data_IF_642734035168
#
_entry.id   IF_642734035168
#
_cell.length_a   1.000
_cell.length_b   1.000
_cell.length_c   1.000
_cell.angle_alpha   90.00
_cell.angle_beta   90.00
_cell.angle_gamma   90.00
#
_symmetry.space_group_name_H-M   'P 1'
#
loop_
_entity.id
_entity.type
_entity.pdbx_description
1 polymer ?
#
# COMPACT_ATOMS: atom_id res chain seq x y z
N UNK A 1 -29.82 3.82 -19.55
CA UNK A 1 -29.89 1.64 -19.73
C UNK A 1 -28.05 1.67 -20.32
N UNK A 2 -27.45 1.96 -19.15
CA UNK A 2 -26.05 1.13 -19.06
C UNK A 2 -25.85 -0.38 -18.61
N UNK A 3 -25.88 -0.87 -18.80
CA UNK A 3 -25.89 -2.52 -17.73
C UNK A 3 -24.51 -2.34 -17.65
N UNK A 4 -24.02 -1.92 -16.53
CA UNK A 4 -22.13 -1.55 -15.93
C UNK A 4 -21.99 -3.24 -16.06
N UNK A 5 -20.89 -3.60 -15.76
CA UNK A 5 -20.42 -4.67 -15.28
C UNK A 5 -20.72 -4.83 -13.57
N UNK A 6 -21.67 -5.63 -13.42
CA UNK A 6 -21.79 -5.42 -11.98
C UNK A 6 -20.65 -6.91 -10.93
N UNK A 7 -19.86 -6.67 -10.69
CA UNK A 7 -19.03 -6.88 -10.27
C UNK A 7 -19.75 -7.80 -8.85
N UNK A 8 -20.43 -8.18 -8.55
CA UNK A 8 -21.02 -8.80 -7.20
C UNK A 8 -19.86 -9.47 -6.67
N UNK A 9 -19.23 -8.73 -5.62
CA UNK A 9 -17.98 -9.56 -5.02
C UNK A 9 -18.95 -9.40 -3.16
N UNK A 10 -18.90 -10.84 -2.69
CA UNK A 10 -19.11 -10.60 -1.41
C UNK A 10 -17.99 -10.37 -0.35
N UNK A 11 -18.31 -10.22 0.71
CA UNK A 11 -17.08 -10.89 1.96
C UNK A 11 -15.85 -11.66 1.64
N UNK A 12 -16.80 -13.43 1.46
CA UNK A 12 -16.30 -14.01 1.36
C UNK A 12 -15.32 -13.88 -0.08
N UNK A 13 -15.48 -13.19 -0.78
CA UNK A 13 -14.47 -13.57 -2.23
C UNK A 13 -13.46 -12.09 -1.89
N UNK A 14 -13.77 -11.44 -0.74
CA UNK A 14 -12.41 -10.55 -0.41
C UNK A 14 -11.49 -11.34 0.63
N UNK A 15 -12.32 -12.32 1.25
CA UNK A 15 -11.54 -12.88 2.27
C UNK A 15 -10.35 -13.98 1.21
N UNK A 16 -11.13 -14.77 0.30
CA UNK A 16 -10.20 -15.67 -0.88
C UNK A 16 -9.20 -14.44 -1.29
N UNK A 17 -9.60 -13.36 -1.28
CA UNK A 17 -8.75 -12.68 -2.77
C UNK A 17 -7.38 -12.80 -1.39
N UNK A 18 -7.51 -11.96 -0.04
CA UNK A 18 -6.41 -11.99 0.73
C UNK A 18 -5.81 -12.48 0.90
N UNK A 19 -6.46 -13.73 1.25
CA UNK A 19 -5.43 -15.22 0.99
C UNK A 19 -4.81 -15.75 -0.61
N UNK A 20 -5.36 -15.74 -1.18
CA UNK A 20 -4.51 -15.39 -2.60
C UNK A 20 -3.43 -14.56 -2.53
N UNK A 21 -3.38 -13.51 -2.51
CA UNK A 21 -2.45 -12.45 -2.71
C UNK A 21 -1.61 -12.87 -1.32
N UNK A 22 -1.57 -13.45 -0.28
CA UNK A 22 -0.43 -13.12 0.90
C UNK A 22 0.09 -15.10 0.27
N UNK A 23 -0.51 -15.82 -0.46
CA UNK A 23 0.23 -17.34 -0.87
C UNK A 23 0.84 -16.86 -2.00
N UNK A 24 0.42 -15.71 -3.02
CA UNK A 24 1.54 -15.53 -4.13
C UNK A 24 2.91 -14.72 -3.56
N UNK A 25 2.53 -13.83 -2.44
CA UNK A 25 3.52 -13.20 -1.71
C UNK A 25 4.79 -14.16 -0.93
N UNK A 26 4.44 -15.27 -0.54
CA UNK A 26 5.20 -16.14 0.16
C UNK A 26 5.69 -16.77 -1.29
N UNK A 27 4.94 -17.28 -2.17
CA UNK A 27 5.32 -17.85 -3.56
C UNK A 27 6.82 -17.07 -3.98
N UNK A 28 6.76 -15.78 -4.40
CA UNK A 28 7.60 -15.05 -4.68
C UNK A 28 8.49 -14.65 -3.62
N UNK A 29 8.80 -14.51 -2.26
CA UNK A 29 9.68 -14.39 -1.47
C UNK A 29 10.34 -16.21 -1.56
N UNK A 30 9.59 -17.00 -1.84
CA UNK A 30 10.27 -18.56 -1.98
C UNK A 30 11.47 -18.27 -3.05
N UNK A 31 10.54 -17.87 -4.36
CA UNK A 31 11.44 -18.05 -5.28
C UNK A 31 12.56 -17.00 -5.59
N UNK A 32 12.49 -16.02 -4.73
CA UNK A 32 14.05 -15.46 -4.17
C UNK A 32 15.07 -15.68 -3.60
N UNK A 33 14.60 -16.75 -2.46
CA UNK A 33 15.42 -17.28 -1.95
C UNK A 33 16.00 -18.69 -2.10
N UNK A 34 15.30 -19.06 -3.44
CA UNK A 34 15.77 -20.28 -3.63
C UNK A 34 17.02 -19.67 -5.12
N UNK A 35 16.38 -18.61 -5.71
CA UNK A 35 17.56 -18.29 -6.60
C UNK A 35 19.04 -17.78 -5.94
N UNK A 36 18.61 -16.64 -5.00
CA UNK A 36 19.78 -16.59 -4.00
C UNK A 36 20.35 -17.50 -3.55
N UNK A 37 20.39 -18.56 -3.00
CA UNK A 37 21.24 -19.96 -3.02
C UNK A 37 21.60 -20.61 -4.06
N UNK A 38 20.73 -20.59 -5.03
CA UNK A 38 21.71 -20.99 -6.17
C UNK A 38 22.55 -20.58 -7.09
N UNK A 39 22.87 -18.88 -6.45
CA UNK A 39 23.40 -18.55 -7.21
C UNK A 39 23.91 -18.28 -8.90
N UNK A 40 23.14 -18.71 -9.30
CA UNK A 40 22.69 -18.31 -10.63
C UNK A 40 22.11 -17.40 -11.01
N UNK A 41 22.83 -16.07 -12.04
CA UNK A 41 22.73 -15.18 -12.97
C UNK A 41 22.02 -15.39 -13.93
N UNK A 42 20.50 -15.67 -13.77
CA UNK A 42 19.76 -16.38 -14.63
C UNK A 42 18.49 -14.49 -15.15
N UNK A 43 18.17 -14.83 -16.16
CA UNK A 43 17.32 -14.05 -16.85
C UNK A 43 15.82 -14.04 -15.60
N UNK A 44 15.60 -15.05 -14.71
CA UNK A 44 14.50 -15.41 -13.64
C UNK A 44 14.97 -14.86 -12.65
N UNK A 45 16.53 -14.46 -12.27
CA UNK A 45 16.76 -13.56 -10.85
C UNK A 45 16.62 -12.15 -11.36
N UNK A 46 16.36 -11.33 -12.15
CA UNK A 46 16.14 -10.49 -12.58
C UNK A 46 14.72 -10.31 -12.89
N UNK A 47 13.49 -11.58 -12.93
CA UNK A 47 12.33 -10.83 -13.16
C UNK A 47 12.12 -10.87 -11.49
N UNK A 48 12.61 -11.60 -10.49
CA UNK A 48 11.94 -12.39 -9.64
C UNK A 48 12.77 -11.65 -8.21
N UNK A 49 13.79 -10.57 -8.31
CA UNK A 49 14.28 -9.52 -7.50
C UNK A 49 13.84 -9.02 -7.01
N UNK A 50 13.51 -9.13 -5.34
CA UNK A 50 12.47 -8.16 -4.63
C UNK A 50 13.41 -7.18 -4.49
N UNK A 51 14.41 -6.59 -3.94
CA UNK A 51 15.75 -5.46 -3.79
C UNK A 51 15.77 -4.97 -5.32
N UNK A 52 14.53 -5.14 -6.27
CA UNK A 52 15.44 -4.74 -7.83
C UNK A 52 13.61 -3.89 -8.21
N UNK A 53 13.87 -2.61 -9.32
CA UNK A 53 12.86 -2.63 -10.01
C UNK A 53 12.53 -3.21 -11.16
N UNK A 54 11.08 -2.86 -12.06
CA UNK A 54 10.67 -3.90 -12.86
C UNK A 54 10.68 -5.20 -13.14
N UNK A 55 10.84 -5.36 -11.66
CA UNK A 55 10.27 -6.92 -10.87
C UNK A 55 8.89 -7.12 -11.03
N UNK A 56 8.46 -8.43 -11.05
CA UNK A 56 7.40 -9.25 -10.87
C UNK A 56 6.54 -8.73 -9.30
N UNK A 57 7.44 -8.58 -8.11
CA UNK A 57 6.98 -8.12 -7.19
C UNK A 57 7.00 -6.41 -7.16
N UNK A 58 7.74 -5.50 -7.95
CA UNK A 58 7.46 -4.11 -7.93
C UNK A 58 6.31 -3.96 -8.41
N UNK A 59 5.68 -4.69 -9.45
CA UNK A 59 4.54 -4.64 -10.44
C UNK A 59 3.29 -5.47 -8.95
N UNK A 60 3.47 -6.34 -8.58
CA UNK A 60 2.40 -6.70 -7.50
C UNK A 60 2.16 -5.76 -6.93
N UNK A 61 3.12 -5.45 -5.97
CA UNK A 61 3.32 -4.22 -5.12
C UNK A 61 2.25 -3.08 -5.70
N UNK A 62 3.07 -2.41 -6.65
CA UNK A 62 2.56 -1.54 -7.41
C UNK A 62 0.52 -1.39 -7.86
N UNK A 63 0.15 -2.91 -8.30
CA UNK A 63 -1.14 -3.06 -7.97
C UNK A 63 -1.76 -3.13 -7.21
N UNK A 64 -1.62 -3.39 -6.11
CA UNK A 64 -1.82 -3.70 -5.26
C UNK A 64 -2.59 -2.24 -4.66
N UNK A 65 -1.39 -1.24 -4.41
CA UNK A 65 -1.35 0.18 -4.01
C UNK A 65 -2.70 0.76 -4.98
N UNK A 66 -2.66 0.50 -6.34
CA UNK A 66 -2.86 1.56 -7.48
C UNK A 66 -4.75 0.59 -7.31
N UNK A 67 -4.95 -0.57 -6.78
CA UNK A 67 -6.32 -0.76 -6.47
C UNK A 67 -6.88 -0.30 -5.70
N UNK A 68 -6.48 -0.04 -4.16
CA UNK A 68 -6.41 0.53 -3.44
C UNK A 68 -7.24 2.23 -3.11
N UNK A 69 -6.40 2.81 -4.73
CA UNK A 69 -6.68 4.13 -4.71
C UNK A 69 -7.51 4.00 -5.73
N UNK A 70 -7.92 3.17 -6.71
CA UNK A 70 -8.95 2.94 -7.58
C UNK A 70 -10.31 2.95 -6.43
N UNK A 71 -10.51 1.82 -5.57
CA UNK A 71 -11.35 1.55 -4.81
C UNK A 71 -11.90 3.40 -4.09
N UNK A 72 -11.13 3.45 -3.22
CA UNK A 72 -11.05 4.60 -2.27
C UNK A 72 -12.07 5.98 -3.55
N UNK A 73 -11.35 5.98 -4.62
CA UNK A 73 -11.67 6.95 -5.80
C UNK A 73 -13.28 6.32 -6.18
N UNK A 74 -13.59 5.15 -6.50
CA UNK A 74 -14.79 4.83 -6.86
C UNK A 74 -16.01 4.65 -5.77
N UNK A 75 -15.84 4.41 -4.97
CA UNK A 75 -16.15 4.77 -3.67
C UNK A 75 -16.97 6.43 -3.31
N UNK A 76 -15.73 7.40 -3.54
CA UNK A 76 -15.74 8.86 -3.92
C UNK A 76 -16.94 9.48 -4.85
N UNK A 77 -17.08 8.97 -5.33
CA UNK A 77 -17.76 9.08 -6.76
C UNK A 77 -19.12 9.08 -6.46
N UNK A 78 -19.84 7.99 -5.74
CA UNK A 78 -20.99 7.36 -5.12
C UNK A 78 -20.94 8.21 -3.91
N UNK A 79 -20.41 8.68 -3.24
CA UNK A 79 -20.62 9.68 -2.23
C UNK A 79 -21.24 10.81 -2.19
N UNK A 80 -22.72 11.24 -1.43
CA UNK A 80 -23.54 12.63 -1.55
C UNK A 80 -22.42 13.59 -1.19
N UNK A 81 -23.05 14.41 -1.64
CA UNK A 81 -22.14 16.14 -1.36
C UNK A 81 -22.27 16.60 0.11
N UNK A 82 -23.45 16.25 0.60
CA UNK A 82 -23.70 16.42 1.83
C UNK A 82 -22.80 16.06 3.30
N UNK A 83 -21.87 15.04 2.70
CA UNK A 83 -20.48 14.25 3.39
C UNK A 83 -19.41 14.68 2.82
N UNK A 84 -19.07 16.29 2.84
CA UNK A 84 -17.73 16.99 1.89
C UNK A 84 -16.54 16.39 3.10
N UNK A 85 -16.69 16.03 4.41
CA UNK A 85 -15.17 15.93 5.07
C UNK A 85 -15.52 14.41 4.85
N UNK A 86 -16.15 13.26 3.99
CA UNK A 86 -15.90 11.88 4.04
C UNK A 86 -15.45 12.47 2.69
N UNK A 87 -15.62 12.97 1.42
CA UNK A 87 -15.46 13.01 0.10
C UNK A 87 -14.26 13.69 0.29
N UNK A 88 -13.71 14.60 0.95
CA UNK A 88 -12.30 14.76 0.98
C UNK A 88 -11.34 14.09 1.55
N UNK A 89 -11.49 13.28 2.33
CA UNK A 89 -10.86 11.94 2.91
C UNK A 89 -10.94 10.63 1.65
N UNK A 90 -11.72 10.54 1.11
CA UNK A 90 -11.92 9.51 -0.33
C UNK A 90 -10.98 9.82 -0.87
N UNK A 91 -10.63 11.26 -1.11
CA UNK A 91 -10.34 11.73 -2.59
C UNK A 91 -8.85 11.82 -2.66
N UNK A 92 -8.27 12.22 -1.29
CA UNK A 92 -6.98 12.91 -0.87
C UNK A 92 -6.34 11.37 -0.52
N UNK A 93 -7.18 10.05 -0.05
CA UNK A 93 -6.27 8.83 0.42
C UNK A 93 -6.25 8.25 -0.96
N UNK A 94 -7.58 8.18 -1.97
CA UNK A 94 -7.12 7.26 -3.20
C UNK A 94 -6.35 8.07 -3.95
N UNK A 95 -5.97 9.37 -4.37
CA UNK A 95 -4.90 9.73 -5.00
C UNK A 95 -3.74 9.68 -4.50
N UNK A 96 -3.50 9.62 -3.03
CA UNK A 96 -1.94 8.99 -2.53
C UNK A 96 -1.63 8.12 -2.62
N UNK A 97 -2.56 7.00 -2.58
CA UNK A 97 -2.78 5.56 -3.12
C UNK A 97 -2.65 5.49 -4.21
N UNK A 98 -2.64 6.00 -5.69
CA UNK A 98 -2.34 6.06 -6.74
C UNK A 98 -0.97 6.38 -6.99
N UNK A 99 -0.45 7.51 -6.36
CA UNK A 99 0.78 8.34 -6.40
C UNK A 99 2.07 7.08 -5.79
N UNK A 100 1.75 6.51 -4.95
CA UNK A 100 2.46 5.45 -4.19
C UNK A 100 2.52 4.18 -5.06
N UNK A 101 1.39 3.77 -5.64
CA UNK A 101 1.44 2.69 -6.70
C UNK A 101 2.56 3.27 -8.07
N UNK A 102 2.38 4.89 -8.34
CA UNK A 102 3.40 5.11 -9.21
C UNK A 102 4.86 4.94 -8.85
N UNK A 103 5.01 5.60 -7.34
CA UNK A 103 6.23 5.73 -6.85
C UNK A 103 6.77 4.01 -7.12
N UNK A 104 6.12 3.11 -6.31
CA UNK A 104 6.73 1.57 -6.18
C UNK A 104 7.13 1.28 -8.18
N UNK A 105 6.18 1.43 -8.69
CA UNK A 105 6.67 1.03 -10.46
C UNK A 105 7.52 2.11 -10.77
N UNK A 106 7.79 3.29 -10.39
CA UNK A 106 8.91 4.15 -10.90
C UNK A 106 9.47 4.93 -10.15
N UNK A 107 10.06 4.20 -9.08
CA UNK A 107 10.82 4.70 -8.15
C UNK A 107 11.48 6.37 -7.69
N UNK A 108 9.71 6.84 -7.14
CA UNK A 108 9.93 8.43 -7.34
C UNK A 108 10.75 8.99 -6.39
N UNK A 109 10.65 7.90 -5.01
CA UNK A 109 11.48 8.12 -3.97
C UNK A 109 12.78 7.79 -3.50
N UNK A 110 13.28 6.67 -4.49
CA UNK A 110 15.11 6.83 -4.90
C UNK A 110 15.35 7.82 -6.12
N UNK A 111 14.75 8.60 -6.98
CA UNK A 111 15.31 9.72 -7.64
C UNK A 111 15.21 10.81 -6.79
N UNK A 112 14.24 10.65 -6.08
CA UNK A 112 14.32 12.02 -5.11
C UNK A 112 15.29 11.98 -4.54
N UNK A 113 15.96 11.00 -3.71
CA UNK A 113 16.21 11.09 -2.78
C UNK A 113 17.92 11.26 -3.26
N UNK A 114 18.00 10.87 -4.58
CA UNK A 114 19.11 10.77 -5.60
C UNK A 114 19.27 12.43 -5.95
N UNK A 115 17.96 13.64 -6.65
CA UNK A 115 18.39 14.38 -6.54
C UNK A 115 18.90 15.44 -5.36
N UNK A 116 18.00 14.63 -4.66
CA UNK A 116 18.01 16.20 -2.96
C UNK A 116 19.28 15.90 -2.36
N UNK A 117 20.23 14.97 -2.20
CA UNK A 117 21.39 14.42 -1.62
C UNK A 117 22.67 15.70 -1.20
N UNK A 118 21.90 16.18 -2.53
CA UNK A 118 23.13 17.66 -2.44
C UNK A 118 22.69 18.73 -1.43
N UNK A 119 21.16 18.66 -0.32
CA UNK A 119 20.88 19.60 0.09
C UNK A 119 20.99 19.20 1.41
N UNK A 120 21.54 20.50 1.86
CA UNK A 120 22.11 20.10 3.23
C UNK A 120 21.04 20.51 4.79
N UNK A 121 20.16 21.29 4.47
CA UNK A 121 19.73 21.31 5.02
C UNK A 121 17.98 20.80 5.66
N UNK A 122 18.18 19.88 4.72
CA UNK A 122 16.90 18.44 4.56
C UNK A 122 17.36 17.43 5.64
N UNK A 123 16.58 16.95 6.55
CA UNK A 123 17.17 15.77 7.27
C UNK A 123 17.33 14.74 6.49
N UNK A 124 19.00 14.41 6.01
CA UNK A 124 18.93 12.81 5.62
C UNK A 124 18.64 11.41 6.55
N UNK A 125 17.80 11.26 6.51
CA UNK A 125 17.73 10.17 6.47
C UNK A 125 18.64 8.63 6.55
N UNK A 126 19.50 8.14 7.16
CA UNK A 126 20.15 6.76 6.41
C UNK A 126 19.24 6.62 5.48
N UNK A 127 18.35 5.78 5.55
CA UNK A 127 17.29 5.68 4.81
C UNK A 127 16.26 5.89 3.38
N UNK A 128 17.13 7.57 3.20
CA UNK A 128 16.96 8.46 2.43
C UNK A 128 15.80 9.51 2.46
N UNK A 129 16.06 10.60 1.60
CA UNK A 129 15.65 12.50 1.92
C UNK A 129 14.01 12.07 1.67
N UNK A 130 13.29 11.13 1.18
CA UNK A 130 11.95 11.15 0.59
C UNK A 130 10.80 10.55 1.91
N UNK A 131 11.60 9.71 3.08
CA UNK A 131 10.97 9.39 3.82
C UNK A 131 10.17 10.75 4.91
N UNK A 132 11.66 11.77 5.52
CA UNK A 132 10.74 12.83 5.79
C UNK A 132 9.59 13.79 5.17
N UNK A 133 9.69 13.74 3.83
CA UNK A 133 8.59 14.42 2.79
C UNK A 133 7.37 13.36 2.36
N UNK A 134 7.69 12.20 2.54
CA UNK A 134 6.02 11.61 2.41
C UNK A 134 5.16 11.14 3.76
N UNK A 135 6.27 10.79 4.87
CA UNK A 135 5.31 11.24 6.02
C UNK A 135 4.66 12.89 6.46
N UNK A 136 5.74 13.87 6.04
CA UNK A 136 5.13 15.19 6.56
C UNK A 136 3.40 15.14 5.27
N UNK A 137 3.69 14.67 4.09
CA UNK A 137 2.23 15.00 3.48
C UNK A 137 1.48 13.50 3.88
N UNK A 138 1.95 12.43 4.41
CA UNK A 138 0.88 11.68 5.11
C UNK A 138 0.07 12.36 6.39
N UNK A 139 0.81 12.95 7.37
CA UNK A 139 0.70 13.32 8.72
C UNK A 139 -0.32 14.46 8.40
N UNK A 140 0.04 15.57 7.11
CA UNK A 140 -0.92 16.85 6.66
C UNK A 140 -2.34 16.10 6.68
N UNK A 141 -2.05 14.95 5.53
CA UNK A 141 -3.40 14.39 5.04
C UNK A 141 -4.29 13.62 6.33
N UNK A 142 -3.52 13.08 7.01
CA UNK A 142 -4.02 12.49 8.46
C UNK A 142 -4.31 13.58 9.15
N UNK A 143 -3.65 14.47 9.72
CA UNK A 143 -4.36 16.12 10.42
C UNK A 143 -5.54 16.70 10.19
N UNK A 144 -5.94 16.44 8.57
CA UNK A 144 -7.10 17.39 7.87
C UNK A 144 -8.11 16.47 7.72
N UNK A 145 -7.65 15.20 8.02
CA UNK A 145 -8.64 14.22 7.80
C UNK A 145 -8.76 13.53 9.46
N UNK A 146 -8.48 13.59 10.32
CA UNK A 146 -8.85 13.42 11.70
C UNK A 146 -10.28 13.57 11.62
N UNK A 147 -11.03 14.38 12.23
CA UNK A 147 -12.41 13.80 12.54
C UNK A 147 -13.19 12.42 12.04
N UNK A 148 -12.68 12.83 10.27
CA UNK A 148 -13.56 11.64 9.37
C UNK A 148 -12.83 10.06 9.58
N UNK A 149 -11.18 10.46 9.88
CA UNK A 149 -10.77 9.11 10.69
C UNK A 149 -11.21 8.40 11.43
N UNK A 150 -11.63 9.40 12.88
CA UNK A 150 -12.16 9.17 14.23
C UNK A 150 -13.23 8.89 13.79
N UNK A 151 -14.39 9.06 13.21
CA UNK A 151 -15.87 9.12 13.07
C UNK A 151 -15.64 7.78 12.40
N UNK A 152 -15.08 7.07 11.55
CA UNK A 152 -14.80 5.91 10.75
C UNK A 152 -14.49 4.80 11.57
N UNK A 153 -13.18 4.82 12.25
CA UNK A 153 -12.70 4.01 13.81
C UNK A 153 -14.15 4.26 14.61
N UNK A 154 -14.93 4.70 14.46
CA UNK A 154 -15.99 4.62 15.72
C UNK A 154 -17.30 3.82 15.40
N UNK A 155 -17.51 3.89 13.70
CA UNK A 155 -18.63 3.52 13.07
C UNK A 155 -18.11 2.20 12.36
N UNK A 156 -17.38 2.03 11.74
CA UNK A 156 -16.53 1.25 10.98
C UNK A 156 -15.07 0.10 11.59
N UNK A 157 -14.94 -0.25 12.55
CA UNK A 157 -14.34 -0.44 13.62
C UNK A 157 -13.26 -1.88 12.71
N UNK A 158 -13.94 -2.24 12.36
CA UNK A 158 -13.51 -3.64 11.42
C UNK A 158 -12.47 -3.59 10.52
N UNK A 159 -13.11 -2.46 9.83
CA UNK A 159 -12.63 -2.38 8.46
C UNK A 159 -11.42 -1.30 8.22
N UNK A 160 -11.60 -0.23 9.79
CA UNK A 160 -10.20 0.76 10.00
C UNK A 160 -8.73 -0.31 10.77
N UNK A 161 -9.17 -1.63 11.63
CA UNK A 161 -8.24 -2.65 11.98
C UNK A 161 -8.04 -2.72 10.97
N UNK A 162 -8.51 -3.31 9.97
CA UNK A 162 -7.48 -3.73 8.86
C UNK A 162 -7.12 -2.58 8.15
N UNK A 163 -7.72 -1.69 7.55
CA UNK A 163 -6.88 -0.66 7.17
C UNK A 163 -5.21 0.06 7.51
N UNK A 164 -5.73 0.19 8.92
CA UNK A 164 -4.57 1.03 9.87
C UNK A 164 -3.49 -0.40 10.01
N UNK A 165 -3.59 -1.36 10.34
CA UNK A 165 -2.74 -2.75 10.69
C UNK A 165 -2.08 -2.92 8.94
N UNK A 166 -2.28 -2.75 7.79
CA UNK A 166 -1.77 -2.69 6.47
C UNK A 166 -1.24 -1.45 6.81
N UNK A 167 -1.24 -0.18 6.61
CA UNK A 167 -0.39 0.71 6.90
C UNK A 167 0.56 0.58 7.67
N UNK A 168 0.40 0.34 8.95
CA UNK A 168 1.20 0.02 9.33
C UNK A 168 2.72 -0.96 9.28
N UNK A 169 2.35 -2.10 8.50
CA UNK A 169 3.02 -3.47 8.27
C UNK A 169 3.99 -2.30 6.93
N UNK A 170 3.41 -1.77 6.14
CA UNK A 170 4.01 -0.62 5.09
C UNK A 170 4.82 0.04 5.64
N UNK A 171 4.85 0.66 6.68
CA UNK A 171 5.21 1.66 7.07
C UNK A 171 6.77 0.89 8.30
N UNK A 172 6.33 -0.17 8.77
CA UNK A 172 7.51 -1.18 9.34
C UNK A 172 8.47 -1.65 8.02
N UNK A 173 7.87 -2.07 6.97
CA UNK A 173 8.73 -2.00 6.01
C UNK A 173 9.90 -1.21 5.14
N UNK A 174 8.83 -0.01 4.76
CA UNK A 174 9.54 0.83 3.73
C UNK A 174 10.32 1.70 4.79
N UNK A 175 9.95 2.12 6.28
CA UNK A 175 10.86 2.85 6.97
C UNK A 175 11.79 2.50 7.57
N UNK A 176 10.95 1.79 8.69
CA UNK A 176 11.36 1.07 9.73
C UNK A 176 12.90 -0.30 9.39
N UNK A 177 12.35 -0.51 8.36
CA UNK A 177 13.32 -1.88 8.02
C UNK A 177 14.75 -0.72 7.27
N UNK A 178 14.15 -0.36 6.47
CA UNK A 178 15.05 0.58 5.24
C UNK A 178 15.93 1.53 6.54
N UNK A 179 15.59 1.92 7.75
CA UNK A 179 16.54 2.44 8.78
C UNK A 179 17.40 1.84 9.35
N UNK A 180 16.76 0.57 9.60
CA UNK A 180 17.96 -0.58 10.34
C UNK A 180 19.06 -0.74 9.36
N UNK A 181 18.48 -1.17 8.02
CA UNK A 181 19.58 -1.40 6.99
C UNK A 181 20.53 -0.40 6.65
N UNK A 182 20.52 0.54 6.89
CA UNK A 182 21.41 1.46 6.56
C UNK A 182 21.51 2.05 8.19
N UNK A 183 21.36 1.85 9.76
CA UNK A 183 21.86 1.67 10.49
C UNK A 183 23.05 1.02 11.09
N UNK A 184 22.84 -0.50 10.06
CA UNK A 184 23.24 -1.40 10.88
C UNK A 184 24.44 -2.75 9.91
N UNK A 185 23.98 -2.44 8.56
CA UNK A 185 23.95 -3.47 7.57
C UNK A 185 24.30 -3.14 6.03
N UNK A 186 24.03 -2.18 5.87
CA UNK A 186 24.93 -1.54 4.59
C UNK A 186 26.47 -1.31 4.37
N UNK A 187 27.18 -1.68 5.33
CA UNK A 187 28.67 -1.61 5.27
C UNK A 187 29.28 -2.92 5.24
N UNK A 188 28.71 -4.22 4.69
CA UNK A 188 29.04 -4.85 3.69
C UNK A 188 29.23 -6.11 4.84
N UNK A 189 29.10 -5.91 5.89
CA UNK A 189 30.03 -7.12 6.86
C UNK A 189 28.94 -8.32 7.16
N UNK A 190 27.75 -7.83 6.44
CA UNK A 190 27.06 -9.85 6.52
C UNK A 190 26.27 -9.49 5.43
N UNK A 191 26.60 -9.83 4.02
CA UNK A 191 25.65 -10.10 2.96
C UNK A 191 24.14 -10.99 3.47
N UNK A 192 24.25 -12.27 4.01
CA UNK A 192 23.19 -13.01 4.57
C UNK A 192 22.04 -12.17 5.37
N UNK A 193 22.61 -11.19 6.07
CA UNK A 193 21.71 -10.90 6.83
C UNK A 193 20.70 -9.45 6.39
N UNK A 194 21.67 -9.43 5.48
CA UNK A 194 21.23 -8.04 4.35
C UNK A 194 20.19 -8.49 3.75
N UNK A 195 20.22 -10.08 3.13
CA UNK A 195 18.96 -10.59 2.56
C UNK A 195 18.17 -10.82 3.21
N UNK A 196 18.46 -10.76 4.51
CA UNK A 196 17.24 -11.63 5.51
C UNK A 196 16.35 -10.00 5.32
N UNK A 197 16.96 -9.33 5.70
CA UNK A 197 16.53 -7.88 6.04
C UNK A 197 15.33 -7.38 4.49
N UNK A 198 16.15 -7.44 3.65
CA UNK A 198 15.06 -7.08 1.95
C UNK A 198 13.83 -8.19 2.15
N UNK A 199 13.92 -9.51 2.58
CA UNK A 199 13.09 -10.56 2.38
C UNK A 199 11.64 -9.85 3.07
N UNK A 200 12.64 -9.16 4.49
CA UNK A 200 11.44 -9.05 5.45
C UNK A 200 11.06 -7.44 5.16
N UNK A 201 11.49 -6.84 4.53
CA UNK A 201 11.45 -5.32 3.94
C UNK A 201 10.22 -5.38 3.04
N UNK A 202 10.16 -6.52 2.06
CA UNK A 202 9.74 -6.66 0.61
C UNK A 202 8.30 -7.27 1.33
N UNK A 203 8.14 -8.32 1.97
CA UNK A 203 7.41 -8.94 2.33
C UNK A 203 6.27 -8.14 3.41
N UNK A 204 6.91 -7.64 4.32
CA UNK A 204 5.65 -6.64 5.12
C UNK A 204 5.27 -5.75 3.98
N UNK A 205 5.62 -4.91 3.47
CA UNK A 205 5.17 -4.17 2.50
C UNK A 205 3.92 -4.54 1.52
N UNK A 206 4.58 -5.92 0.83
CA UNK A 206 3.74 -6.19 0.15
C UNK A 206 2.18 -6.96 0.88
N UNK A 207 2.89 -7.59 2.54
CA UNK A 207 1.10 -8.08 3.15
C UNK A 207 0.73 -6.89 3.53
N UNK A 208 1.31 -5.67 3.82
CA UNK A 208 0.63 -4.74 4.10
C UNK A 208 -0.15 -3.90 3.24
N UNK A 209 0.48 -3.96 2.00
CA UNK A 209 -0.50 -3.80 0.88
C UNK A 209 -1.96 -4.88 0.56
N UNK A 210 -1.59 -5.87 0.72
CA UNK A 210 -2.48 -6.71 0.94
C UNK A 210 -3.70 -7.17 2.11
N UNK A 211 -3.33 -6.85 2.81
CA UNK A 211 -4.44 -6.10 4.18
C UNK A 211 -4.84 -4.69 4.08
N UNK A 212 -4.34 -3.56 3.76
CA UNK A 212 -4.89 -2.51 3.63
C UNK A 212 -5.91 -2.38 2.22
N UNK A 213 -5.53 -3.76 1.36
CA UNK A 213 -6.50 -3.87 -0.01
C UNK A 213 -8.15 -4.50 0.47
N UNK A 214 -7.87 -5.52 1.40
CA UNK A 214 -8.53 -6.45 2.11
C UNK A 214 -9.34 -5.25 2.65
N UNK A 215 -9.22 -4.53 3.24
CA UNK A 215 -9.81 -3.58 4.36
C UNK A 215 -10.42 -2.42 3.73
N UNK A 216 -9.86 -1.82 2.21
CA UNK A 216 -10.52 -1.24 1.59
C UNK A 216 -11.72 -1.60 0.60
N UNK A 217 -11.36 -3.01 0.53
CA UNK A 217 -12.38 -3.74 -0.48
C UNK A 217 -14.01 -3.90 0.67
N UNK A 218 -13.71 -4.41 1.92
CA UNK A 218 -14.79 -4.48 3.01
C UNK A 218 -15.36 -2.69 3.38
N UNK A 219 -14.53 -1.69 3.10
CA UNK A 219 -14.92 -0.51 3.26
C UNK A 219 -16.09 -0.52 2.27
N UNK A 220 -15.28 0.03 1.23
CA UNK A 220 -16.18 -0.17 -0.03
C UNK A 220 -17.27 -1.10 -0.31
N UNK A 221 -17.51 -2.44 -0.17
CA UNK A 221 -18.50 -3.38 0.52
C UNK A 221 -19.62 -2.84 0.74
N UNK A 222 -19.81 -2.30 1.80
CA UNK A 222 -20.30 -1.74 2.93
C UNK A 222 -21.44 -0.31 2.89
N UNK A 223 -20.60 0.31 1.94
CA UNK A 223 -20.68 1.78 1.50
C UNK A 223 -21.68 1.36 0.20
N UNK A 224 -21.48 0.50 -0.57
CA UNK A 224 -22.57 0.21 -2.21
C UNK A 224 -23.48 -0.61 -1.30
N UNK A 225 -24.18 -1.11 0.09
CA UNK A 225 -25.31 -1.61 0.65
C UNK A 225 -26.16 -0.21 1.40
N UNK A 226 -24.97 0.57 1.97
CA UNK A 226 -25.91 1.70 2.32
C UNK A 226 -26.26 2.58 1.80
N UNK A 227 -26.23 2.76 0.40
CA UNK A 227 -26.40 3.58 -0.89
C UNK A 227 -27.70 2.71 -1.92
N UNK A 228 -27.70 1.40 -1.77
CA UNK A 228 -28.85 0.58 -2.49
C UNK A 228 -30.13 0.63 -1.64
N UNK A 229 -29.86 0.94 -0.17
CA UNK A 229 -30.67 1.30 1.05
C UNK A 229 -31.36 2.33 0.91
N UNK A 230 -30.63 3.75 0.33
CA UNK A 230 -31.14 5.07 0.56
C UNK A 230 -31.81 5.28 -0.63
N UNK A 231 -31.44 4.45 -1.67
CA UNK A 231 -32.19 4.65 -3.25
C UNK A 231 -33.02 4.00 -3.12
N UNK A 232 -33.66 2.91 -2.27
CA UNK A 232 -34.86 2.09 -2.53
C UNK A 232 -35.85 3.21 -1.14
N UNK A 233 -35.59 3.45 -0.52
CA UNK A 233 -36.27 4.19 0.30
C UNK A 233 -36.70 5.71 0.35
N UNK A 234 -35.95 6.17 -1.20
CA UNK A 234 -36.67 7.36 -1.52
C UNK A 234 -37.42 7.52 -2.87
N UNK A 235 -37.80 5.84 -3.30
CA UNK A 235 -38.65 5.94 -4.27
C UNK A 235 -40.23 5.17 -3.64
N UNK A 236 -40.21 5.23 -2.78
CA UNK A 236 -41.53 4.73 -1.97
C UNK A 236 -42.59 6.01 -1.26
#
# INVERSE_FOLDING_TARGET
MADGIHIRMTKKDADKLLWILLLFEVFLVVVFVGDALLDVQSPIHKLFNLDSEATLPAWFSSLQLGLVGVIFLAVWVGVPEREPGLRQFLLLVGLGFLFLSMDEAAEFHEKLTRVLRHVDWLPQFKGGIWIPIYLSVAACVGWFTRRTIGGLCKNRPLEMVFMLSGLALIIVGSVALEILTHMFWKDGQNPALYKIEVILEEFFEMAGASVLLYGTILFALRNHHTLSDESGANAE
#
